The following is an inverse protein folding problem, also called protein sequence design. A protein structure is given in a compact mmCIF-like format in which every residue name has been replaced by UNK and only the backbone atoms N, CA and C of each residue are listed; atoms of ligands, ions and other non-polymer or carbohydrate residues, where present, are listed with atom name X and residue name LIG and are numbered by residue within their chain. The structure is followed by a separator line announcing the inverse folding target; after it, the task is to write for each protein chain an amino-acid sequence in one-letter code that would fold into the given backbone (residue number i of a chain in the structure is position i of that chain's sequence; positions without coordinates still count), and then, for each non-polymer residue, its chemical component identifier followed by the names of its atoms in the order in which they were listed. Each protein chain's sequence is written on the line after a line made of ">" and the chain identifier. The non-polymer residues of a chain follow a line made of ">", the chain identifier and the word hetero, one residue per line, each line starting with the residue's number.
data_IF_296855172546
#
_entry.id   IF_296855172546
#
_cell.length_a   1.000
_cell.length_b   1.000
_cell.length_c   1.000
_cell.angle_alpha   90.00
_cell.angle_beta   90.00
_cell.angle_gamma   90.00
#
_symmetry.space_group_name_H-M   'P 1'
#
loop_
_entity.id
_entity.type
_entity.pdbx_description
1 polymer ?
#
# COMPACT_ATOMS: atom_id res chain seq x y z
N UNK A 1 20.30 -55.31 -31.11
CA UNK A 1 19.61 -54.79 -29.91
C UNK A 1 20.04 -53.29 -30.09
N UNK A 2 18.81 -52.72 -30.32
CA UNK A 2 18.50 -51.24 -30.27
C UNK A 2 18.96 -50.53 -28.56
N UNK A 3 19.29 -49.29 -28.70
CA UNK A 3 19.22 -48.08 -27.84
C UNK A 3 18.91 -47.45 -28.18
N UNK A 4 17.35 -46.63 -27.98
CA UNK A 4 16.75 -45.21 -27.79
C UNK A 4 18.11 -44.75 -26.38
N UNK A 5 18.29 -43.55 -27.09
CA UNK A 5 17.60 -42.19 -26.78
C UNK A 5 16.86 -41.78 -24.84
N UNK A 6 17.42 -40.41 -24.93
CA UNK A 6 16.42 -39.67 -24.69
C UNK A 6 17.46 -38.42 -23.70
N UNK A 7 17.07 -37.02 -24.11
CA UNK A 7 17.36 -36.24 -23.95
C UNK A 7 16.67 -35.76 -22.51
N UNK A 8 17.54 -35.11 -21.59
CA UNK A 8 17.23 -34.40 -20.31
C UNK A 8 17.18 -32.89 -20.30
N UNK A 9 16.04 -32.07 -20.47
CA UNK A 9 15.51 -31.10 -20.40
C UNK A 9 15.08 -30.82 -18.47
N UNK A 10 15.79 -30.08 -17.28
CA UNK A 10 15.66 -30.10 -16.66
C UNK A 10 14.66 -29.12 -16.77
N UNK A 11 13.45 -29.02 -16.16
CA UNK A 11 12.62 -27.72 -15.28
C UNK A 11 13.21 -26.98 -14.49
N UNK A 12 13.19 -25.64 -14.15
CA UNK A 12 13.67 -24.81 -13.36
C UNK A 12 12.80 -24.91 -12.59
N UNK A 13 13.08 -25.51 -11.23
CA UNK A 13 12.33 -25.36 -9.90
C UNK A 13 11.85 -23.96 -9.10
N UNK A 14 11.18 -23.34 -9.39
CA UNK A 14 10.38 -22.24 -8.71
C UNK A 14 10.22 -23.18 -7.20
N UNK A 15 11.09 -22.42 -7.00
CA UNK A 15 11.70 -22.06 -5.16
C UNK A 15 9.93 -21.62 -4.67
N UNK A 16 9.14 -22.40 -4.14
CA UNK A 16 8.19 -21.83 -3.56
C UNK A 16 8.30 -21.68 -2.08
N UNK A 17 8.45 -20.17 -1.80
CA UNK A 17 8.48 -19.70 -0.30
C UNK A 17 7.68 -20.40 0.72
N UNK A 18 8.58 -20.94 1.68
CA UNK A 18 8.51 -21.89 2.80
C UNK A 18 7.10 -21.33 3.29
N UNK A 19 6.19 -21.86 3.78
CA UNK A 19 4.69 -21.33 4.27
C UNK A 19 5.15 -21.03 5.51
N UNK A 20 4.90 -19.89 6.04
CA UNK A 20 4.85 -19.00 7.03
C UNK A 20 4.36 -19.78 8.58
N UNK A 21 4.19 -21.19 8.80
CA UNK A 21 3.77 -20.90 9.78
C UNK A 21 4.80 -21.68 10.63
N UNK A 22 5.55 -21.45 10.39
CA UNK A 22 6.89 -21.21 11.61
C UNK A 22 6.76 -19.75 12.26
N UNK A 23 6.39 -18.79 11.82
CA UNK A 23 6.07 -17.87 12.71
C UNK A 23 4.72 -16.70 13.52
N UNK A 24 3.62 -17.59 12.99
CA UNK A 24 2.70 -17.16 13.79
C UNK A 24 2.38 -17.80 15.26
N UNK A 25 3.41 -17.95 15.65
CA UNK A 25 3.84 -18.18 17.41
C UNK A 25 4.92 -17.58 17.61
N UNK A 26 5.48 -16.62 17.32
CA UNK A 26 6.51 -15.88 17.54
C UNK A 26 5.73 -14.17 18.44
N UNK A 27 6.28 -14.52 19.30
CA UNK A 27 5.44 -13.29 20.60
C UNK A 27 6.20 -11.76 19.82
N UNK A 28 7.31 -11.85 19.24
CA UNK A 28 7.40 -10.45 18.65
C UNK A 28 6.94 -10.03 17.55
N UNK A 29 6.57 -11.32 16.54
CA UNK A 29 5.90 -11.02 14.96
C UNK A 29 4.48 -10.90 15.91
N UNK A 30 4.01 -11.53 16.49
CA UNK A 30 2.51 -11.05 17.08
C UNK A 30 2.78 -9.38 17.88
N UNK A 31 3.23 -9.09 18.38
CA UNK A 31 3.43 -7.63 18.73
C UNK A 31 3.35 -6.59 17.66
N UNK A 32 4.37 -6.82 16.50
CA UNK A 32 4.14 -6.11 15.65
C UNK A 32 3.28 -6.35 14.79
N UNK A 33 2.84 -7.37 14.46
CA UNK A 33 1.36 -7.21 13.70
C UNK A 33 -0.02 -6.33 14.51
N UNK A 34 -0.05 -6.54 16.08
CA UNK A 34 -0.86 -5.51 16.44
C UNK A 34 -0.79 -4.12 16.52
N UNK A 35 0.88 -3.50 16.66
CA UNK A 35 0.89 -2.40 16.90
C UNK A 35 1.18 -1.48 15.37
N UNK A 36 1.43 -2.34 13.99
CA UNK A 36 0.84 -2.11 12.55
C UNK A 36 -1.02 -2.07 12.22
N UNK A 37 -1.67 -2.64 13.11
CA UNK A 37 -3.38 -2.68 12.91
C UNK A 37 -3.81 -1.60 13.70
N UNK A 38 -3.24 -1.57 14.88
CA UNK A 38 -3.57 0.11 15.40
C UNK A 38 -3.37 1.33 14.75
N UNK A 39 -2.04 1.38 13.98
CA UNK A 39 -1.49 2.00 13.10
C UNK A 39 -1.92 2.48 11.95
N UNK A 40 -2.63 1.18 11.32
CA UNK A 40 -3.26 1.31 9.82
C UNK A 40 -5.07 1.86 10.39
N UNK A 41 -5.17 1.59 11.81
CA UNK A 41 -6.39 1.74 12.17
C UNK A 41 -6.42 2.97 12.41
N UNK A 42 -5.31 3.96 12.80
CA UNK A 42 -4.89 5.67 13.27
C UNK A 42 -5.14 6.21 11.58
N UNK A 43 -3.97 5.60 11.13
CA UNK A 43 -4.03 6.40 9.67
C UNK A 43 -5.38 6.14 8.71
N UNK A 44 -5.90 4.93 8.71
CA UNK A 44 -7.36 5.31 8.01
C UNK A 44 -8.37 6.47 8.70
N UNK A 45 -8.44 6.68 10.29
CA UNK A 45 -9.23 7.70 10.41
C UNK A 45 -9.15 8.90 9.93
N UNK A 46 -7.70 9.40 10.05
CA UNK A 46 -7.09 10.43 9.80
C UNK A 46 -7.31 10.71 8.18
N UNK A 47 -7.41 9.99 7.31
CA UNK A 47 -7.75 9.82 5.74
C UNK A 47 -8.79 10.50 6.02
N UNK A 48 -10.36 9.58 6.48
CA UNK A 48 -11.49 9.63 6.67
C UNK A 48 -11.73 11.19 7.06
N UNK A 49 -11.09 11.98 8.24
CA UNK A 49 -10.91 13.29 8.30
C UNK A 49 -11.06 14.15 7.22
N UNK A 50 -9.58 13.90 6.21
CA UNK A 50 -9.32 14.65 5.29
C UNK A 50 -10.47 14.45 3.83
N UNK A 51 -10.82 13.14 4.19
CA UNK A 51 -12.15 13.07 2.86
C UNK A 51 -13.41 13.59 3.33
N UNK A 52 -13.46 14.22 4.51
CA UNK A 52 -14.87 14.72 4.85
C UNK A 52 -14.48 16.14 4.37
N UNK A 53 -13.27 16.68 4.70
CA UNK A 53 -12.73 17.81 4.28
C UNK A 53 -12.79 18.41 3.16
N UNK A 54 -12.30 17.42 2.12
CA UNK A 54 -12.56 17.74 0.92
C UNK A 54 -13.77 17.75 0.86
N UNK A 55 -15.25 16.81 0.46
CA UNK A 55 -15.99 17.03 0.73
C UNK A 55 -16.88 17.81 0.49
N UNK A 56 -16.43 18.73 2.45
CA UNK A 56 -16.82 19.96 2.00
C UNK A 56 -16.66 21.32 1.56
N UNK A 57 -15.36 21.61 1.53
CA UNK A 57 -14.66 22.46 1.05
C UNK A 57 -14.78 21.97 -0.70
N UNK A 58 -14.82 21.14 -1.47
CA UNK A 58 -14.64 21.05 -2.79
C UNK A 58 -16.46 20.67 -3.30
N UNK A 59 -17.31 20.35 -2.75
CA UNK A 59 -18.24 19.68 -2.81
C UNK A 59 -17.87 17.90 -3.53
N UNK A 60 -17.13 17.07 -3.45
CA UNK A 60 -16.27 15.57 -4.28
C UNK A 60 -16.42 14.78 -3.24
N UNK A 61 -17.48 14.28 -3.40
CA UNK A 61 -18.10 13.29 -1.80
C UNK A 61 -18.56 11.91 -2.81
N UNK A 62 -18.44 11.78 -3.92
CA UNK A 62 -18.90 10.37 -4.42
C UNK A 62 -18.13 10.26 -5.75
N UNK A 63 -18.07 9.07 -5.33
CA UNK A 63 -16.82 8.46 -6.69
C UNK A 63 -17.29 8.37 -7.94
N UNK A 64 -18.76 8.00 -7.92
CA UNK A 64 -19.10 6.92 -9.28
C UNK A 64 -19.53 8.74 -10.00
N UNK A 65 -19.45 10.18 -9.57
CA UNK A 65 -19.63 11.14 -10.16
C UNK A 65 -18.24 11.92 -10.47
N UNK A 66 -17.52 10.96 -10.58
CA UNK A 66 -16.14 11.60 -10.71
C UNK A 66 -15.16 10.74 -11.87
N UNK A 67 -15.78 10.06 -12.19
CA UNK A 67 -15.56 8.28 -13.02
C UNK A 67 -14.34 8.77 -14.13
N UNK A 68 -15.33 9.61 -15.04
CA UNK A 68 -14.87 9.84 -16.08
C UNK A 68 -13.60 11.05 -16.19
N UNK A 69 -13.79 11.78 -15.45
CA UNK A 69 -12.23 12.67 -15.05
C UNK A 69 -11.00 11.86 -14.80
N UNK A 70 -11.55 10.57 -13.83
CA UNK A 70 -10.38 10.21 -13.80
C UNK A 70 -9.46 8.80 -14.34
N UNK A 71 -9.96 8.89 -15.28
CA UNK A 71 -8.83 8.24 -16.47
C UNK A 71 -8.21 9.19 -17.02
N UNK A 72 -7.97 10.45 -17.52
CA UNK A 72 -6.98 11.68 -17.60
C UNK A 72 -6.32 12.40 -16.07
N UNK A 73 -6.29 11.26 -15.13
CA UNK A 73 -5.37 11.67 -14.27
C UNK A 73 -4.75 10.28 -13.41
N UNK A 74 -2.91 10.43 -13.70
CA UNK A 74 -2.15 10.15 -13.17
C UNK A 74 -2.15 9.90 -11.81
N UNK A 75 -3.12 9.19 -10.98
CA UNK A 75 -3.74 8.99 -9.34
C UNK A 75 -2.47 7.35 -9.11
N UNK A 76 -1.44 7.43 -7.79
CA UNK A 76 -1.84 6.16 -7.94
C UNK A 76 -2.46 5.14 -7.14
N UNK A 77 -2.11 4.34 -7.54
CA UNK A 77 -3.47 3.22 -7.09
C UNK A 77 -2.17 1.92 -7.16
N UNK A 78 -2.20 1.72 -5.53
CA UNK A 78 -1.11 0.93 -5.19
C UNK A 78 -1.83 -0.55 -5.01
N UNK A 79 -0.90 -1.43 -5.92
CA UNK A 79 -1.66 -3.00 -5.67
C UNK A 79 -1.19 -3.38 -4.64
N UNK A 80 -2.90 -4.18 -4.00
CA UNK A 80 -2.86 -5.17 -3.46
C UNK A 80 -3.06 -6.86 -3.37
N UNK A 81 -2.51 -7.00 -4.76
CA UNK A 81 -3.32 -8.24 -5.20
C UNK A 81 -2.91 -9.82 -4.20
N UNK A 82 -1.42 -9.42 -3.69
CA UNK A 82 -0.92 -10.83 -3.47
C UNK A 82 -1.19 -10.84 -1.56
N UNK A 83 -2.40 -9.96 -0.92
CA UNK A 83 -2.83 -9.84 0.12
C UNK A 83 -3.97 -10.43 0.52
N UNK A 84 -5.00 -10.96 -0.79
CA UNK A 84 -5.97 -11.00 -0.98
C UNK A 84 -5.88 -12.50 -0.51
N UNK A 85 -6.75 -12.94 0.06
CA UNK A 85 -7.23 -14.28 0.79
C UNK A 85 -6.39 -15.93 0.00
N UNK A 86 -7.45 -15.43 -1.63
CA UNK A 86 -6.63 -16.25 -2.67
C UNK A 86 -5.03 -16.59 -3.26
N UNK A 87 -4.64 -15.48 -3.18
CA UNK A 87 -3.18 -15.11 -3.75
C UNK A 87 -2.72 -14.52 -2.54
N UNK A 88 -2.82 -15.08 -1.31
CA UNK A 88 -2.09 -14.60 0.20
C UNK A 88 -0.33 -15.10 -0.16
N UNK A 89 0.48 -14.32 -0.17
CA UNK A 89 1.75 -14.58 -0.22
C UNK A 89 2.19 -13.51 1.00
N UNK A 90 2.78 -13.83 2.03
CA UNK A 90 3.11 -12.89 3.13
C UNK A 90 4.48 -11.49 2.77
N UNK A 91 5.73 -12.32 2.16
CA UNK A 91 6.43 -11.90 1.82
C UNK A 91 6.15 -10.72 0.95
N UNK A 92 5.09 -11.19 -0.46
CA UNK A 92 4.67 -10.42 -1.56
C UNK A 92 3.32 -8.98 -1.39
N UNK A 93 3.26 -9.59 -0.04
CA UNK A 93 2.28 -8.79 0.58
C UNK A 93 2.67 -7.82 1.35
N UNK A 94 3.67 -7.97 2.61
CA UNK A 94 4.12 -6.93 2.61
C UNK A 94 4.62 -6.02 2.22
N UNK A 95 6.05 -6.67 1.07
CA UNK A 95 6.41 -5.49 0.06
C UNK A 95 5.20 -4.82 -0.56
N UNK A 96 4.08 -5.00 -1.11
CA UNK A 96 2.78 -4.11 -1.64
C UNK A 96 2.34 -3.06 -0.60
N UNK A 97 2.34 -3.93 0.82
CA UNK A 97 1.87 -2.80 1.69
C UNK A 97 2.97 -1.46 1.69
N UNK A 98 4.05 -2.15 2.27
CA UNK A 98 5.58 -0.79 1.87
C UNK A 98 5.27 -0.23 1.06
N UNK A 99 5.31 -0.50 -0.20
CA UNK A 99 5.15 0.41 -1.58
C UNK A 99 4.06 1.03 -1.58
N UNK A 100 3.26 0.52 -1.78
CA UNK A 100 1.74 1.40 -1.60
C UNK A 100 1.90 2.96 -0.64
N UNK A 101 2.07 2.29 0.64
CA UNK A 101 2.49 3.55 1.74
C UNK A 101 3.72 4.51 1.24
N UNK A 102 4.57 4.41 1.01
CA UNK A 102 5.70 5.29 -0.03
C UNK A 102 5.10 5.80 -1.07
N UNK A 103 3.89 5.01 -1.83
CA UNK A 103 3.51 5.50 -2.71
C UNK A 103 2.16 7.05 -2.38
N UNK A 104 1.74 6.11 -1.61
CA UNK A 104 0.74 7.23 -0.84
C UNK A 104 1.73 8.65 -0.41
N UNK A 105 2.34 8.25 0.58
CA UNK A 105 2.86 9.66 1.56
C UNK A 105 3.65 10.32 0.67
N UNK A 106 4.10 10.09 -0.65
CA UNK A 106 4.36 10.98 -1.85
C UNK A 106 3.53 11.61 -2.59
N UNK A 107 2.19 10.73 -3.11
CA UNK A 107 1.04 11.69 -3.52
C UNK A 107 0.25 12.68 -2.67
N UNK A 108 0.65 12.58 -1.19
CA UNK A 108 0.15 13.43 -0.07
C UNK A 108 0.30 14.65 -0.77
N UNK A 109 1.49 14.97 -1.04
CA UNK A 109 2.07 16.20 -1.38
C UNK A 109 1.24 16.96 -2.00
N UNK A 110 0.29 16.34 -2.71
CA UNK A 110 -0.89 17.29 -4.04
C UNK A 110 -2.24 17.39 -2.86
N UNK A 111 -1.88 16.83 -1.88
CA UNK A 111 -3.21 17.08 -1.18
C UNK A 111 -3.17 17.71 -0.23
N UNK A 112 -1.64 18.07 0.32
CA UNK A 112 -1.38 19.20 0.81
C UNK A 112 -1.30 20.29 0.42
N UNK A 113 -0.71 20.96 -0.60
CA UNK A 113 -1.33 22.07 -1.75
C UNK A 113 -2.88 22.27 -2.11
N UNK A 114 -3.46 21.34 -2.16
CA UNK A 114 -4.74 21.61 -2.19
C UNK A 114 -5.84 21.81 -0.62
N UNK A 115 -4.89 21.80 0.41
CA UNK A 115 -5.67 22.02 1.71
C UNK A 115 -4.78 22.59 2.42
N UNK A 116 -4.31 23.84 2.47
CA UNK A 116 -3.24 24.54 2.84
C UNK A 116 -3.65 25.41 4.93
N UNK A 117 -5.24 24.95 4.56
CA UNK A 117 -5.20 25.73 6.00
C UNK A 117 -5.72 24.08 6.59
N UNK A 118 -5.28 22.94 6.77
CA UNK A 118 -5.12 21.53 7.39
C UNK A 118 -3.81 21.06 7.01
N UNK A 119 -2.99 21.67 6.52
CA UNK A 119 -1.75 21.24 6.58
C UNK A 119 -0.61 20.08 7.34
N UNK A 120 -1.04 20.72 8.89
CA UNK A 120 -0.83 20.28 9.96
C UNK A 120 -1.40 18.33 10.03
N UNK A 121 -2.83 18.35 9.57
CA UNK A 121 -3.39 16.97 9.15
C UNK A 121 -2.58 16.00 8.18
N UNK A 122 -2.25 17.23 7.26
CA UNK A 122 -1.62 16.11 6.12
C UNK A 122 -0.46 15.65 6.53
N UNK A 123 0.70 16.73 7.07
CA UNK A 123 1.56 16.19 7.53
C UNK A 123 1.75 15.06 8.06
N UNK A 124 1.02 15.55 9.34
CA UNK A 124 0.78 13.88 10.03
C UNK A 124 0.48 12.73 9.14
N UNK A 125 -0.61 12.42 8.71
CA UNK A 125 -0.82 11.69 7.48
C UNK A 125 0.67 11.41 7.00
N UNK A 126 1.45 11.68 6.42
CA UNK A 126 2.74 11.56 5.23
C UNK A 126 3.47 10.99 6.76
N UNK A 127 4.01 11.21 8.03
CA UNK A 127 5.07 11.25 8.29
C UNK A 127 4.05 9.86 9.73
N UNK A 128 2.84 9.32 9.40
CA UNK A 128 2.28 8.03 9.71
C UNK A 128 2.79 7.31 8.49
N UNK A 129 2.20 7.66 7.34
CA UNK A 129 2.60 6.80 6.54
C UNK A 129 3.82 6.22 5.91
N UNK A 130 4.85 7.08 5.99
CA UNK A 130 6.01 6.62 6.25
C UNK A 130 6.69 6.18 7.35
N UNK A 131 5.94 5.91 8.41
CA UNK A 131 6.45 5.48 9.71
C UNK A 131 6.02 4.29 9.46
N UNK A 132 4.97 3.63 8.89
CA UNK A 132 4.43 2.61 9.34
C UNK A 132 5.03 1.44 7.99
N UNK A 133 5.28 2.65 6.93
CA UNK A 133 6.08 1.56 5.87
C UNK A 133 7.51 1.75 6.50
N UNK A 134 8.04 2.29 6.94
CA UNK A 134 9.45 1.96 7.78
C UNK A 134 9.48 0.39 9.15
N UNK A 135 8.27 0.76 9.62
CA UNK A 135 7.94 -0.68 10.56
C UNK A 135 7.92 -1.80 9.82
N UNK A 136 7.26 -1.71 8.91
CA UNK A 136 6.86 -3.28 7.84
C UNK A 136 8.39 -3.60 7.22
N UNK A 137 9.29 -2.21 6.62
CA UNK A 137 10.32 -2.68 6.14
C UNK A 137 11.38 -3.61 7.00
N UNK A 138 11.65 -3.04 8.18
CA UNK A 138 12.16 -3.69 9.16
C UNK A 138 12.42 -4.65 9.52
N UNK A 139 10.47 -5.43 9.74
CA UNK A 139 10.02 -6.54 10.01
C UNK A 139 10.36 -7.62 9.30
N UNK A 140 10.41 -7.19 7.67
CA UNK A 140 10.87 -7.83 6.31
C UNK A 140 12.74 -8.08 6.41
N UNK A 141 12.51 -7.26 7.28
CA UNK A 141 14.29 -7.69 7.52
C UNK A 141 14.46 -8.55 8.71
N UNK A 142 14.07 -8.36 9.47
CA UNK A 142 14.33 -9.15 10.63
C UNK A 142 13.83 -10.76 10.65
N UNK A 143 12.77 -10.65 9.53
CA UNK A 143 12.43 -11.98 8.98
C UNK A 143 13.12 -12.70 8.08
N UNK A 144 13.72 -12.14 7.64
CA UNK A 144 14.74 -12.52 6.23
C UNK A 144 13.95 -12.99 5.44
N UNK A 145 12.72 -12.38 5.08
CA UNK A 145 11.35 -11.51 4.25
C UNK A 145 12.19 -10.73 3.01
N UNK A 146 13.20 -9.55 3.21
CA UNK A 146 13.85 -8.88 2.33
C UNK A 146 14.72 -9.35 1.43
N UNK A 147 14.04 -9.59 0.20
CA UNK A 147 14.66 -9.61 -1.06
C UNK A 147 15.39 -8.35 -1.66
N UNK A 148 16.76 -8.15 -1.68
CA UNK A 148 17.51 -7.20 -2.56
C UNK A 148 16.73 -6.16 -3.54
N UNK A 149 16.10 -5.25 -3.07
CA UNK A 149 15.29 -4.43 -4.04
C UNK A 149 16.11 -3.45 -4.23
N UNK A 150 16.90 -3.54 -5.84
CA UNK A 150 17.29 -2.06 -5.96
C UNK A 150 16.46 -1.30 -6.02
N UNK A 151 17.22 -0.02 -5.82
CA UNK A 151 16.01 1.28 -6.03
C UNK A 151 15.85 1.48 -7.39
N UNK A 152 14.32 1.32 -7.54
CA UNK A 152 13.72 1.67 -8.98
C UNK A 152 13.70 2.97 -8.52
N UNK A 153 14.59 3.46 -9.45
CA UNK A 153 14.42 4.97 -9.96
C UNK A 153 13.46 5.83 -9.70
N UNK A 154 13.24 6.81 -8.85
CA UNK A 154 12.60 7.90 -8.04
C UNK A 154 11.62 7.14 -7.61
N UNK A 155 11.20 8.21 -6.06
CA UNK A 155 9.74 8.07 -6.04
C UNK A 155 8.99 8.36 -7.75
N UNK A 156 7.56 7.93 -7.88
CA UNK A 156 6.98 8.28 -9.51
C UNK A 156 6.82 9.69 -9.46
N UNK A 157 7.08 10.27 -10.56
CA UNK A 157 6.64 11.26 -10.83
C UNK A 157 5.63 12.23 -9.94
N UNK A 158 5.73 12.78 -9.29
CA UNK A 158 4.28 13.71 -8.56
C UNK A 158 3.01 13.66 -9.93
N UNK A 159 2.17 13.70 -8.69
CA UNK A 159 0.57 13.58 -10.01
C UNK A 159 0.51 15.24 -10.75
N UNK A 160 1.03 15.94 -11.60
CA UNK A 160 0.97 16.72 -12.41
C UNK A 160 -0.41 16.75 -12.82
N UNK A 161 -1.09 18.17 -11.77
CA UNK A 161 -2.84 18.59 -12.57
C UNK A 161 -2.56 19.39 -13.39
N UNK A 162 -3.63 19.40 -14.18
CA UNK A 162 -2.99 20.22 -15.22
C UNK A 162 -4.32 20.95 -15.24
N UNK A 163 -5.05 21.37 -14.50
CA UNK A 163 -5.82 22.54 -14.12
C UNK A 163 -6.56 22.52 -12.27
N UNK A 164 -6.85 23.24 -12.07
CA UNK A 164 -7.35 23.50 -10.42
C UNK A 164 -8.88 22.41 -10.10
N UNK A 165 -9.56 22.11 -11.49
CA UNK A 165 -10.15 21.12 -11.37
C UNK A 165 -9.96 20.03 -10.88
N UNK A 166 -8.46 19.13 -11.96
CA UNK A 166 -7.56 17.77 -12.24
C UNK A 166 -7.25 18.28 -10.79
N UNK A 167 -6.68 19.19 -10.05
CA UNK A 167 -6.34 18.89 -8.84
C UNK A 167 -7.15 18.66 -7.25
N UNK A 168 -8.58 18.97 -7.39
CA UNK A 168 -9.40 18.56 -6.67
C UNK A 168 -9.87 17.33 -6.94
N UNK A 169 -10.23 16.99 -8.11
CA UNK A 169 -10.46 15.41 -8.39
C UNK A 169 -9.18 14.28 -8.01
N UNK A 170 -8.36 14.70 -8.33
CA UNK A 170 -6.74 14.09 -7.81
C UNK A 170 -6.77 14.34 -7.02
N UNK A 171 -6.85 14.92 -6.15
CA UNK A 171 -6.98 15.17 -4.54
C UNK A 171 -8.12 14.28 -3.77
N UNK A 172 -9.38 13.97 -4.40
CA UNK A 172 -10.57 13.06 -4.07
C UNK A 172 -9.58 11.76 -4.16
N UNK A 173 -9.56 11.19 -5.41
CA UNK A 173 -8.79 10.15 -5.72
C UNK A 173 -7.48 9.60 -4.76
N UNK A 174 -6.90 10.13 -5.07
CA UNK A 174 -5.52 9.89 -3.91
C UNK A 174 -5.93 9.42 -2.50
N UNK A 175 -7.05 10.08 -1.45
CA UNK A 175 -7.56 9.75 -0.22
C UNK A 175 -8.45 8.55 -0.55
N UNK A 176 -9.05 8.53 -1.19
CA UNK A 176 -10.35 7.05 -1.28
C UNK A 176 -9.04 5.96 -2.04
N UNK A 177 -8.24 6.21 -2.68
CA UNK A 177 -7.55 4.67 -2.90
C UNK A 177 -6.74 4.65 -1.94
N UNK A 178 -6.29 5.64 -1.20
CA UNK A 178 -5.57 5.39 0.45
C UNK A 178 -6.12 4.42 1.08
N UNK A 179 -7.44 5.22 1.36
CA UNK A 179 -8.30 4.47 2.38
C UNK A 179 -9.12 3.42 1.76
N UNK A 180 -9.14 2.42 0.39
CA UNK A 180 -9.65 1.45 0.10
C UNK A 180 -8.04 0.11 0.26
N UNK A 181 -6.69 0.80 -0.08
CA UNK A 181 -5.28 0.53 0.13
C UNK A 181 -5.38 0.21 1.49
N UNK A 182 -5.82 1.17 2.83
CA UNK A 182 -5.53 0.73 4.29
C UNK A 182 -6.97 -0.39 4.62
N UNK A 183 -7.72 -0.28 4.01
CA UNK A 183 -8.65 -1.08 4.37
C UNK A 183 -8.02 -2.86 3.74
N UNK A 184 -7.99 -2.77 2.97
CA UNK A 184 -6.89 -4.26 2.51
C UNK A 184 -6.20 -4.64 3.31
N UNK A 185 -5.08 -3.80 3.12
CA UNK A 185 -3.69 -3.97 4.25
C UNK A 185 -4.19 -4.14 5.55
N UNK A 186 -5.69 -3.24 6.41
CA UNK A 186 -5.95 -3.90 7.58
C UNK A 186 -6.23 -4.76 7.78
N UNK A 187 -7.09 -5.31 6.73
CA UNK A 187 -7.41 -7.21 7.12
C UNK A 187 -6.63 -8.03 6.63
N UNK A 188 -5.98 -7.43 5.59
CA UNK A 188 -4.23 -8.70 5.60
C UNK A 188 -3.93 -9.23 6.86
N UNK A 189 -2.60 -7.50 7.56
CA UNK A 189 -2.52 -7.94 9.16
C UNK A 189 -3.43 -8.29 10.28
N UNK A 190 -4.58 -8.36 10.09
CA UNK A 190 -5.54 -9.03 11.27
C UNK A 190 -5.45 -10.29 10.25
N UNK A 191 -5.37 -10.94 9.42
CA UNK A 191 -5.45 -12.35 8.94
C UNK A 191 -3.96 -13.02 9.35
N UNK A 192 -3.18 -12.50 9.12
CA UNK A 192 -1.82 -12.82 9.61
C UNK A 192 -1.64 -12.90 11.31
N UNK A 193 -2.25 -12.04 12.56
CA UNK A 193 -2.40 -11.35 13.60
C UNK A 193 -3.37 -12.85 14.41
N UNK A 194 -3.95 -13.49 13.31
CA UNK A 194 -5.00 -14.57 13.76
C UNK A 194 -4.41 -15.88 13.13
N UNK A 195 -3.53 -16.14 12.43
CA UNK A 195 -2.84 -17.39 12.20
C UNK A 195 -2.71 -17.95 13.28
#
# INVERSE_FOLDING_TARGET
>A
VLLLGTMLWAPWLVLHGAPLAELSGDQDFQLFLHKNLEFTRKIKGDVAVLQRIVCDTFQLCKEEELLLVRQDLAVVQAPLEQCHRRTFQAEACFSQIRDGLRAYHGSLAAVLELLPGHSGLVETLQLDAANLSSNIQQQMEDLGLATVTYPAEGLGPLPAFSSRFHHQVGGFFILANFQRFLETAYRALRHLARL
#
